data_IF_127335865620
#
_entry.id   IF_127335865620
#
_cell.length_a   1.000
_cell.length_b   1.000
_cell.length_c   1.000
_cell.angle_alpha   90.00
_cell.angle_beta   90.00
_cell.angle_gamma   90.00
#
_symmetry.space_group_name_H-M   'P 1'
#
loop_
_entity.id
_entity.type
_entity.pdbx_description
1 polymer ?
#
# COMPACT_ATOMS: atom_id res chain seq x y z
N UNK A 1 -7.63 -6.34 9.63
CA UNK A 1 -6.96 -5.28 9.80
C UNK A 1 -6.68 -4.80 8.52
N UNK A 2 -6.84 -3.44 8.22
CA UNK A 2 -6.63 -2.59 6.71
C UNK A 2 -5.44 -1.44 7.10
N UNK A 3 -4.51 -1.80 5.57
CA UNK A 3 -3.55 -0.47 6.14
C UNK A 3 -4.01 0.93 5.58
N UNK A 4 -3.98 1.84 5.30
CA UNK A 4 -3.60 3.61 5.02
C UNK A 4 -4.01 3.62 3.73
N UNK A 5 -2.99 2.71 3.06
CA UNK A 5 -3.26 3.01 1.16
C UNK A 5 -4.14 2.77 1.15
N UNK A 6 -5.09 2.91 -0.01
CA UNK A 6 -6.50 2.07 -0.48
C UNK A 6 -7.26 2.20 0.44
N UNK A 7 -7.64 3.05 1.08
CA UNK A 7 -8.52 2.50 2.42
C UNK A 7 -9.78 1.51 2.20
N UNK A 8 -10.40 2.40 1.41
CA UNK A 8 -11.51 1.77 1.39
C UNK A 8 -11.43 0.80 0.45
N UNK A 9 -10.50 0.54 -0.61
CA UNK A 9 -10.63 -0.79 -1.58
C UNK A 9 -10.31 -2.22 -0.43
N UNK A 10 -9.27 -1.74 0.33
CA UNK A 10 -8.96 -2.66 1.67
C UNK A 10 -9.62 -3.18 2.24
N UNK A 11 -10.52 -2.60 2.59
CA UNK A 11 -11.94 -2.59 3.82
C UNK A 11 -12.79 -3.54 2.88
N UNK A 12 -13.15 -2.72 1.47
CA UNK A 12 -14.30 -4.08 0.47
C UNK A 12 -13.85 -4.83 0.37
N UNK A 13 -12.38 -5.09 -0.18
CA UNK A 13 -11.86 -6.59 -0.64
C UNK A 13 -11.47 -7.31 0.00
N UNK A 14 -11.94 -7.42 1.59
CA UNK A 14 -12.26 -8.41 2.84
C UNK A 14 -13.45 -8.09 3.31
N UNK A 15 -14.41 -7.06 3.05
CA UNK A 15 -15.60 -7.31 3.76
C UNK A 15 -16.78 -7.82 2.98
N UNK A 16 -16.41 -7.18 2.04
CA UNK A 16 -17.31 -8.23 0.75
C UNK A 16 -17.82 -9.21 0.65
N UNK A 17 -16.57 -9.98 0.32
CA UNK A 17 -16.65 -11.73 0.14
C UNK A 17 -16.78 -12.33 2.06
N UNK A 18 -16.62 -11.94 3.13
CA UNK A 18 -16.52 -12.19 4.43
C UNK A 18 -18.04 -12.20 4.79
N UNK A 19 -18.90 -11.11 4.42
CA UNK A 19 -20.29 -10.69 4.60
C UNK A 19 -21.10 -12.01 3.59
N UNK A 20 -20.55 -11.83 2.49
CA UNK A 20 -21.36 -12.70 1.03
C UNK A 20 -20.80 -14.08 1.72
N UNK A 21 -19.80 -14.57 2.21
CA UNK A 21 -20.10 -15.99 2.76
C UNK A 21 -20.48 -16.00 4.40
N UNK A 22 -21.34 -15.45 4.72
CA UNK A 22 -21.78 -15.49 5.76
C UNK A 22 -21.25 -15.71 7.06
N UNK A 23 -20.20 -14.86 6.80
CA UNK A 23 -19.25 -15.00 7.98
C UNK A 23 -19.38 -13.41 8.58
N UNK A 24 -19.06 -13.51 10.11
CA UNK A 24 -19.21 -12.04 10.79
C UNK A 24 -17.69 -11.26 10.92
N UNK A 25 -17.46 -10.07 10.88
CA UNK A 25 -16.36 -9.32 10.87
C UNK A 25 -16.10 -8.42 11.68
N UNK A 26 -14.83 -8.38 12.72
CA UNK A 26 -14.06 -7.38 13.35
C UNK A 26 -13.20 -6.73 12.43
N UNK A 27 -13.42 -5.58 12.26
CA UNK A 27 -12.38 -4.53 11.46
C UNK A 27 -11.58 -3.19 12.16
N UNK A 28 -10.44 -3.54 12.24
CA UNK A 28 -9.21 -2.76 12.59
C UNK A 28 -9.10 -1.71 11.44
N UNK A 29 -9.17 -0.86 10.97
CA UNK A 29 -8.46 -0.05 10.20
C UNK A 29 -7.12 0.56 10.35
N UNK A 30 -6.31 1.34 9.52
CA UNK A 30 -5.12 1.66 10.06
C UNK A 30 -5.52 3.30 11.16
N UNK A 31 -5.21 3.34 11.81
CA UNK A 31 -4.94 4.74 13.04
C UNK A 31 -4.56 5.85 12.41
N UNK A 32 -4.22 6.08 10.92
CA UNK A 32 -3.49 6.93 10.15
C UNK A 32 -4.76 7.44 9.14
N UNK A 33 -5.79 6.50 8.81
CA UNK A 33 -6.40 6.91 8.01
C UNK A 33 -8.04 5.72 8.39
N UNK A 34 -8.57 6.38 9.30
CA UNK A 34 -9.82 5.26 9.75
C UNK A 34 -11.05 6.28 9.46
N UNK A 35 -11.23 7.55 8.69
CA UNK A 35 -12.42 8.21 8.22
C UNK A 35 -13.65 7.40 7.24
N UNK A 36 -12.47 6.66 6.31
CA UNK A 36 -13.26 5.99 5.32
C UNK A 36 -14.13 4.83 5.83
N UNK A 37 -13.82 4.05 6.84
CA UNK A 37 -14.24 3.06 7.46
C UNK A 37 -15.27 2.94 8.25
N UNK A 38 -15.61 4.62 9.04
CA UNK A 38 -16.37 4.81 9.54
C UNK A 38 -17.50 5.34 8.33
N UNK A 39 -17.55 5.95 7.39
CA UNK A 39 -18.69 5.69 6.53
C UNK A 39 -18.78 4.58 6.02
N UNK A 40 -18.18 3.13 5.75
CA UNK A 40 -18.65 2.13 5.64
C UNK A 40 -19.58 1.16 6.32
N UNK A 41 -19.15 1.68 8.02
CA UNK A 41 -19.54 1.06 9.25
C UNK A 41 -21.25 2.13 9.14
N UNK A 42 -21.18 3.38 8.62
CA UNK A 42 -22.46 4.02 8.37
C UNK A 42 -23.23 3.48 7.74
N UNK A 43 -23.09 2.94 6.56
CA UNK A 43 -23.37 2.14 5.16
C UNK A 43 -23.85 1.18 5.53
N UNK A 44 -23.21 0.12 6.11
CA UNK A 44 -24.11 -1.07 6.67
C UNK A 44 -25.19 -1.31 7.70
N UNK A 45 -24.91 0.13 8.70
CA UNK A 45 -26.28 0.37 9.12
C UNK A 45 -27.50 1.17 8.66
N UNK A 46 -27.46 1.75 7.69
CA UNK A 46 -28.57 1.91 6.75
C UNK A 46 -29.12 0.99 5.81
N UNK A 47 -28.20 0.21 5.16
CA UNK A 47 -28.48 -0.85 4.77
C UNK A 47 -29.41 -1.86 5.61
N UNK A 48 -29.15 -1.97 6.92
CA UNK A 48 -29.79 -2.79 8.08
C UNK A 48 -29.26 -4.35 8.23
N UNK A 49 -27.51 -4.17 7.98
CA UNK A 49 -26.98 -5.09 8.46
C UNK A 49 -27.48 -5.73 9.60
N UNK A 50 -27.84 -6.80 9.80
CA UNK A 50 -27.77 -7.31 11.12
C UNK A 50 -26.76 -7.02 12.70
N UNK A 51 -27.13 -6.70 13.26
CA UNK A 51 -25.99 -6.05 14.65
C UNK A 51 -25.14 -7.52 14.74
N UNK A 52 -23.50 -6.91 14.71
CA UNK A 52 -23.22 -8.22 15.35
C UNK A 52 -22.19 -8.58 13.73
N UNK A 53 -22.30 -8.60 12.62
CA UNK A 53 -22.04 -9.56 11.81
C UNK A 53 -21.47 -8.37 11.11
N UNK A 54 -20.81 -7.10 11.30
CA UNK A 54 -20.25 -6.06 10.98
C UNK A 54 -19.70 -5.41 12.48
N UNK A 55 -18.57 -5.20 12.92
CA UNK A 55 -17.64 -4.13 14.28
C UNK A 55 -16.90 -3.52 14.24
N UNK A 56 -16.88 -2.21 13.92
CA UNK A 56 -15.77 -1.31 13.54
C UNK A 56 -14.79 -0.95 14.99
N UNK A 57 -13.96 -1.47 14.78
CA UNK A 57 -12.66 -0.63 15.91
C UNK A 57 -11.35 0.07 15.68
N UNK A 58 -11.56 0.97 16.28
CA UNK A 58 -10.09 1.77 16.16
C UNK A 58 -9.52 1.52 17.22
N UNK A 59 -7.79 1.86 17.05
CA UNK A 59 -6.73 1.90 17.91
C UNK A 59 -5.40 1.73 17.21
N UNK A 60 -4.21 1.81 18.43
CA UNK A 60 -2.90 1.52 17.73
C UNK A 60 -2.94 0.04 17.40
N UNK A 61 -1.86 -0.54 16.33
CA UNK A 61 -2.25 -1.88 15.80
C UNK A 61 -1.40 -2.52 17.11
N UNK A 62 -0.51 -1.92 17.73
CA UNK A 62 0.43 -2.92 18.47
C UNK A 62 -0.61 -3.09 19.64
N UNK A 63 -1.83 -2.50 19.81
CA UNK A 63 -2.29 -2.49 21.43
C UNK A 63 -3.87 -3.87 20.44
N UNK A 64 -4.66 -2.97 19.69
CA UNK A 64 -5.99 -3.64 19.42
C UNK A 64 -5.67 -4.72 18.06
N UNK A 65 -4.61 -4.77 17.19
CA UNK A 65 -4.13 -5.47 16.71
C UNK A 65 -3.14 -6.67 16.61
N UNK A 66 -2.68 -6.52 17.88
CA UNK A 66 -2.33 -7.75 18.60
C UNK A 66 -3.20 -8.39 19.61
N UNK A 67 -4.20 -7.81 20.16
CA UNK A 67 -5.41 -8.33 21.62
C UNK A 67 -5.94 -9.04 20.24
N UNK A 68 -6.62 -8.39 19.15
CA UNK A 68 -7.18 -8.93 17.94
C UNK A 68 -6.68 -10.23 17.52
N UNK A 69 -5.61 -10.70 17.34
CA UNK A 69 -4.87 -11.50 17.12
C UNK A 69 -4.27 -12.97 17.74
N UNK A 70 -4.68 -12.34 18.79
CA UNK A 70 -4.33 -13.50 20.32
C UNK A 70 -5.91 -14.26 20.97
N UNK A 71 -7.30 -13.13 20.16
CA UNK A 71 -8.13 -13.51 20.94
C UNK A 71 -8.90 -15.11 20.08
N UNK A 72 -9.19 -15.74 21.44
CA UNK A 72 -9.71 -17.51 20.95
C UNK A 72 -10.99 -17.42 20.01
N UNK A 73 -11.79 -16.52 20.76
CA UNK A 73 -12.63 -16.36 20.13
C UNK A 73 -12.95 -15.74 18.32
N UNK A 74 -11.68 -15.29 18.21
CA UNK A 74 -11.41 -14.99 16.19
C UNK A 74 -10.84 -16.47 15.34
N UNK A 75 -11.48 -16.76 14.34
CA UNK A 75 -11.46 -17.83 14.18
C UNK A 75 -10.36 -17.69 12.68
N UNK A 76 -10.14 -16.80 12.53
CA UNK A 76 -9.28 -15.75 10.82
C UNK A 76 -8.87 -14.73 11.41
N UNK A 77 -7.61 -14.66 10.91
CA UNK A 77 -6.99 -13.05 10.73
C UNK A 77 -6.72 -12.81 9.16
N UNK A 78 -7.10 -11.74 8.61
CA UNK A 78 -7.03 -11.18 7.17
C UNK A 78 -5.95 -9.86 8.01
N UNK A 79 -5.16 -9.71 7.30
CA UNK A 79 -4.06 -8.54 7.54
C UNK A 79 -3.16 -8.26 6.45
N UNK A 80 -3.80 -6.77 5.90
CA UNK A 80 -2.52 -6.43 5.29
C UNK A 80 -1.53 -4.91 5.69
N UNK A 81 -0.40 -4.96 5.52
CA UNK A 81 0.65 -3.84 5.92
C UNK A 81 1.67 -3.66 5.60
N UNK A 82 2.75 -4.01 6.52
CA UNK A 82 3.92 -4.08 6.06
C UNK A 82 4.19 -5.49 6.91
N UNK A 83 5.33 -6.10 6.34
CA UNK A 83 5.79 -7.14 7.13
C UNK A 83 6.51 -7.50 8.33
N UNK A 84 7.04 -6.32 9.01
CA UNK A 84 6.79 -6.73 10.20
C UNK A 84 5.34 -6.92 11.30
N UNK A 85 4.37 -5.74 10.59
CA UNK A 85 2.89 -6.19 11.10
C UNK A 85 2.51 -7.89 10.71
N UNK A 86 2.68 -8.09 9.81
CA UNK A 86 2.24 -9.57 9.57
C UNK A 86 2.94 -10.39 10.20
N UNK A 87 4.33 -10.55 10.48
CA UNK A 87 4.92 -11.19 11.23
C UNK A 87 4.42 -11.43 13.03
N UNK A 88 4.34 -10.46 13.59
CA UNK A 88 3.25 -9.94 14.55
C UNK A 88 2.09 -10.76 14.74
N UNK A 89 1.25 -10.06 13.85
CA UNK A 89 0.17 -11.01 13.73
C UNK A 89 -0.22 -12.57 13.45
N UNK A 90 1.01 -13.18 12.84
CA UNK A 90 1.32 -14.62 12.46
C UNK A 90 1.69 -15.27 14.39
N UNK A 91 2.75 -14.55 14.26
CA UNK A 91 2.49 -14.93 15.93
C UNK A 91 2.10 -14.82 16.79
N UNK A 92 1.18 -13.64 17.13
CA UNK A 92 0.26 -13.77 18.17
C UNK A 92 -1.34 -14.28 17.73
N UNK A 93 -1.21 -15.12 16.67
CA UNK A 93 -2.04 -15.82 16.06
C UNK A 93 -1.75 -17.49 16.07
N UNK A 94 -0.67 -17.72 16.63
CA UNK A 94 -0.37 -19.20 16.42
C UNK A 94 -0.85 -19.87 17.67
N UNK A 95 -0.99 -19.49 19.08
CA UNK A 95 -1.28 -20.41 20.12
C UNK A 95 -2.92 -20.88 19.28
N UNK A 96 -3.56 -20.31 18.79
CA UNK A 96 -5.05 -20.80 18.37
C UNK A 96 -5.62 -21.91 17.42
N UNK A 97 -4.25 -21.91 16.38
CA UNK A 97 -3.97 -22.21 15.45
C UNK A 97 -5.21 -21.79 14.41
N UNK A 98 -5.44 -20.66 14.69
CA UNK A 98 -6.05 -19.46 13.26
C UNK A 98 -5.10 -19.91 12.31
N UNK A 99 -6.34 -19.41 11.42
CA UNK A 99 -5.79 -19.31 9.79
C UNK A 99 -5.82 -17.59 9.96
N UNK A 100 -4.02 -17.32 9.08
CA UNK A 100 -3.76 -15.81 8.79
C UNK A 100 -3.57 -16.02 7.42
N UNK A 101 -4.33 -15.19 6.95
CA UNK A 101 -4.26 -14.46 5.43
C UNK A 101 -3.59 -13.36 5.46
N UNK A 102 -2.26 -13.17 4.54
CA UNK A 102 -1.27 -11.61 4.65
C UNK A 102 -1.37 -11.11 3.20
N UNK A 103 -1.37 -10.16 3.33
CA UNK A 103 -1.22 -9.13 2.06
C UNK A 103 -0.05 -8.11 2.37
N UNK A 104 1.19 -8.67 1.69
CA UNK A 104 2.27 -7.58 2.38
C UNK A 104 3.08 -6.53 1.60
N UNK A 105 3.68 -5.66 1.91
CA UNK A 105 4.86 -5.03 1.20
C UNK A 105 5.66 -5.53 0.14
N UNK A 106 5.70 -5.14 -1.29
CA UNK A 106 6.51 -5.82 -2.48
C UNK A 106 7.31 -4.72 -2.70
N UNK A 107 7.91 -5.34 -3.34
CA UNK A 107 8.85 -4.67 -4.67
C UNK A 107 8.62 -5.48 -6.24
N UNK A 108 7.44 -4.78 -7.09
CA UNK A 108 6.90 -5.75 -7.97
C UNK A 108 8.06 -5.61 -9.14
N UNK A 109 8.12 -6.32 -10.25
CA UNK A 109 9.02 -6.67 -11.35
C UNK A 109 8.42 -5.98 -12.11
N UNK A 110 8.81 -5.45 -13.24
CA UNK A 110 8.05 -4.63 -14.29
C UNK A 110 9.24 -4.82 -15.06
N UNK A 111 9.33 -6.22 -16.40
CA UNK A 111 10.00 -6.44 -16.97
C UNK A 111 9.84 -6.27 -18.10
N UNK A 112 11.06 -5.01 -19.00
CA UNK A 112 10.60 -4.66 -20.11
C UNK A 112 11.42 -5.34 -21.14
N UNK A 113 10.73 -6.00 -22.17
CA UNK A 113 11.54 -6.30 -23.54
C UNK A 113 11.91 -5.55 -24.56
N UNK A 114 12.86 -5.96 -24.94
CA UNK A 114 13.37 -5.79 -26.46
C UNK A 114 12.49 -5.95 -27.56
N UNK A 115 11.56 -4.75 -27.49
CA UNK A 115 10.61 -4.85 -28.92
C UNK A 115 10.39 -3.27 -29.10
N UNK A 116 9.34 -3.27 -29.65
CA UNK A 116 8.76 -2.21 -30.23
C UNK A 116 8.17 -1.06 -29.50
N UNK A 117 7.71 -1.76 -28.46
CA UNK A 117 7.14 -1.42 -27.25
C UNK A 117 7.34 -1.18 -26.30
N UNK A 118 9.43 -0.86 -26.27
CA UNK A 118 10.22 -0.20 -25.17
C UNK A 118 10.13 0.65 -24.61
N UNK A 119 9.77 1.63 -25.61
CA UNK A 119 9.99 3.23 -24.88
C UNK A 119 8.54 3.38 -24.52
N UNK A 120 7.33 3.15 -24.82
CA UNK A 120 6.12 3.07 -24.21
C UNK A 120 6.24 2.23 -23.10
N UNK A 121 6.89 1.14 -22.95
CA UNK A 121 6.68 0.51 -21.63
C UNK A 121 7.31 0.85 -20.59
N UNK A 122 8.33 1.86 -20.72
CA UNK A 122 9.31 2.27 -19.73
C UNK A 122 8.58 3.48 -19.29
N UNK A 123 8.22 4.66 -20.33
CA UNK A 123 7.57 5.61 -19.71
C UNK A 123 5.98 5.16 -18.80
N UNK A 124 5.61 4.35 -19.53
CA UNK A 124 3.81 3.50 -18.60
C UNK A 124 4.60 2.96 -17.11
N UNK A 125 5.72 2.07 -17.14
CA UNK A 125 6.56 1.43 -16.00
C UNK A 125 6.54 2.69 -15.15
N UNK A 126 7.41 3.70 -15.20
CA UNK A 126 7.70 4.97 -14.53
C UNK A 126 6.64 5.48 -14.29
N UNK A 127 5.76 6.24 -14.80
CA UNK A 127 4.37 6.94 -14.36
C UNK A 127 3.85 5.82 -13.50
N UNK A 128 3.45 4.27 -13.28
CA UNK A 128 2.56 3.46 -12.53
C UNK A 128 3.83 3.10 -11.49
N UNK A 129 4.75 3.73 -11.51
CA UNK A 129 5.67 3.88 -9.51
C UNK A 129 4.94 4.41 -9.31
N UNK A 130 4.71 6.05 -9.67
CA UNK A 130 3.74 7.12 -8.92
C UNK A 130 2.70 7.29 -8.48
N UNK A 131 1.78 6.30 -9.12
CA UNK A 131 0.42 5.87 -8.77
C UNK A 131 -0.09 5.96 -6.99
N UNK A 132 -0.67 7.21 -6.62
CA UNK A 132 -0.70 7.47 -5.22
C UNK A 132 0.20 7.36 -4.15
N UNK A 133 0.84 8.47 -4.84
CA UNK A 133 2.76 8.90 -4.37
C UNK A 133 3.54 7.76 -3.93
N UNK A 134 3.53 6.50 -4.99
CA UNK A 134 4.06 5.24 -4.85
C UNK A 134 3.89 4.45 -3.51
N UNK A 135 3.24 5.04 -3.08
CA UNK A 135 1.96 4.40 -1.68
C UNK A 135 1.87 3.08 -2.31
N UNK A 136 1.62 2.13 -2.81
CA UNK A 136 1.16 0.71 -3.13
C UNK A 136 1.78 -0.25 -3.27
N UNK A 137 1.66 -1.15 -2.70
CA UNK A 137 1.90 -2.55 -2.39
C UNK A 137 2.54 -3.26 -3.70
N UNK A 138 2.10 -3.27 -5.11
CA UNK A 138 2.17 -3.91 -6.02
C UNK A 138 3.17 -2.48 -6.99
N UNK A 139 3.29 -1.77 -6.28
CA UNK A 139 3.66 -0.67 -7.73
C UNK A 139 5.18 -1.29 -8.09
N UNK A 140 5.05 -1.11 -9.57
CA UNK A 140 6.13 -1.70 -10.40
C UNK A 140 7.51 -1.11 -10.22
N UNK A 141 8.19 -1.18 -9.16
CA UNK A 141 8.98 -0.13 -8.60
C UNK A 141 10.99 -0.80 -8.82
N UNK A 142 10.72 -2.10 -9.22
CA UNK A 142 12.17 -2.49 -10.07
C UNK A 142 11.76 -2.67 -11.60
N UNK A 143 11.89 -1.75 -12.09
CA UNK A 143 11.96 -2.01 -13.90
C UNK A 143 13.51 -2.95 -14.35
N UNK A 144 13.09 -3.81 -14.55
CA UNK A 144 14.12 -4.91 -15.48
C UNK A 144 14.38 -4.62 -16.72
N UNK A 145 15.43 -4.08 -17.26
CA UNK A 145 15.28 -3.71 -19.00
C UNK A 145 17.00 -4.89 -19.49
N UNK A 146 16.57 -4.78 -20.88
CA UNK A 146 18.24 -5.58 -21.65
C UNK A 146 18.91 -3.89 -21.26
N UNK A 147 20.43 -4.93 -20.85
CA UNK A 147 21.53 -4.35 -20.46
C UNK A 147 22.11 -3.32 -21.82
N UNK A 148 22.04 -3.84 -22.95
CA UNK A 148 21.99 -3.16 -23.93
C UNK A 148 21.40 -1.60 -24.21
N UNK A 149 20.35 -1.51 -23.77
CA UNK A 149 19.42 -0.24 -23.88
C UNK A 149 19.56 0.68 -22.57
N UNK A 150 20.19 -0.30 -21.54
CA UNK A 150 19.91 0.34 -20.19
C UNK A 150 20.18 2.31 -20.31
N UNK A 151 20.93 2.93 -21.27
CA UNK A 151 20.80 4.52 -21.26
C UNK A 151 19.95 5.09 -21.92
N UNK A 152 19.17 4.19 -22.86
CA UNK A 152 17.84 4.53 -23.73
C UNK A 152 16.71 4.51 -22.43
N UNK A 153 16.56 3.75 -21.69
CA UNK A 153 15.95 3.50 -20.62
C UNK A 153 15.88 4.75 -19.55
N UNK A 154 17.35 5.05 -19.00
CA UNK A 154 17.44 5.87 -18.51
C UNK A 154 16.98 7.41 -18.95
N UNK A 155 17.27 7.84 -20.06
CA UNK A 155 16.81 8.81 -20.46
C UNK A 155 15.19 9.26 -20.96
N UNK A 156 14.73 8.04 -20.89
CA UNK A 156 12.86 8.15 -21.35
C UNK A 156 12.45 7.55 -20.11
N UNK A 157 12.45 7.51 -18.99
CA UNK A 157 12.39 7.43 -17.29
C UNK A 157 12.47 9.00 -16.76
N UNK A 158 13.66 9.36 -17.25
CA UNK A 158 13.74 10.67 -16.61
C UNK A 158 12.67 11.87 -16.98
N UNK A 159 12.57 11.80 -18.34
CA UNK A 159 12.05 12.25 -19.28
C UNK A 159 10.16 12.55 -18.93
N UNK A 160 10.25 11.32 -18.53
CA UNK A 160 8.74 10.73 -17.97
C UNK A 160 8.49 11.20 -17.00
N UNK A 161 9.39 10.93 -15.57
CA UNK A 161 8.96 11.72 -14.55
C UNK A 161 9.31 12.87 -14.46
N UNK A 162 10.06 13.61 -14.86
CA UNK A 162 10.62 15.12 -15.07
C UNK A 162 8.97 16.09 -15.60
N UNK A 163 8.14 15.34 -16.05
CA UNK A 163 6.44 15.54 -16.78
C UNK A 163 5.62 15.76 -15.29
N UNK A 164 5.97 15.15 -14.82
CA UNK A 164 4.94 14.57 -13.39
C UNK A 164 4.58 15.85 -12.43
N UNK A 165 3.39 16.37 -12.56
CA UNK A 165 3.05 17.66 -11.65
C UNK A 165 2.96 17.03 -10.34
N UNK A 166 3.71 17.60 -9.11
CA UNK A 166 3.90 17.18 -7.79
C UNK A 166 3.27 18.05 -7.42
N UNK A 167 2.28 18.40 -6.27
CA UNK A 167 1.70 19.27 -5.68
C UNK A 167 0.44 19.13 -4.72
N UNK A 168 -0.26 20.13 -4.47
CA UNK A 168 -1.46 20.08 -3.83
C UNK A 168 -2.70 19.00 -4.33
N UNK A 169 -3.19 18.19 -3.66
CA UNK A 169 -4.25 17.17 -4.51
C UNK A 169 -5.76 18.17 -4.94
N UNK A 170 -5.84 19.49 -4.20
CA UNK A 170 -7.27 19.88 -4.73
C UNK A 170 -7.04 20.79 -6.14
N UNK A 171 -5.44 20.60 -6.69
CA UNK A 171 -5.62 21.21 -7.88
C UNK A 171 -5.71 20.14 -8.98
N UNK A 172 -5.88 20.24 -10.06
CA UNK A 172 -6.73 19.76 -11.19
C UNK A 172 -5.30 19.19 -11.87
N UNK A 173 -4.20 19.67 -12.06
CA UNK A 173 -2.89 19.47 -12.70
C UNK A 173 -2.03 18.44 -11.68
N UNK A 174 -2.49 18.25 -10.64
CA UNK A 174 -1.70 17.25 -9.50
C UNK A 174 -2.03 15.90 -9.80
N UNK A 175 -0.71 15.12 -10.19
CA UNK A 175 -1.05 14.10 -10.39
C UNK A 175 -0.08 13.57 -9.21
N UNK A 176 1.10 13.75 -8.48
CA UNK A 176 1.68 13.23 -7.50
C UNK A 176 1.37 14.07 -5.87
N UNK A 177 0.19 14.09 -5.16
CA UNK A 177 -0.16 14.29 -4.00
C UNK A 177 1.24 13.98 -2.89
N UNK A 178 0.65 14.46 -1.71
CA UNK A 178 1.31 14.73 -0.35
C UNK A 178 1.43 13.03 -0.38
N UNK A 179 2.82 12.57 0.99
CA UNK A 179 2.93 11.36 1.60
C UNK A 179 2.17 11.60 2.68
N UNK A 180 1.25 9.88 3.19
CA UNK A 180 0.25 10.10 3.81
C UNK A 180 0.51 10.67 5.38
N UNK A 181 1.75 10.82 5.84
CA UNK A 181 2.67 11.49 7.14
C UNK A 181 3.86 11.83 7.07
N UNK A 182 4.15 12.42 7.96
CA UNK A 182 5.41 12.85 7.96
C UNK A 182 6.47 11.49 8.53
N UNK A 183 6.18 10.85 9.40
CA UNK A 183 7.00 9.56 9.54
C UNK A 183 7.33 8.52 8.44
N UNK A 184 6.29 8.81 7.34
CA UNK A 184 6.65 8.58 5.91
C UNK A 184 7.14 9.01 5.25
N UNK A 185 7.00 10.20 5.20
CA UNK A 185 7.93 11.10 4.18
C UNK A 185 9.93 10.92 5.03
N UNK A 186 9.80 11.01 6.33
CA UNK A 186 11.08 10.39 6.51
C UNK A 186 12.26 9.19 6.44
N UNK A 187 10.85 8.23 6.55
CA UNK A 187 11.24 7.22 6.03
C UNK A 187 12.14 6.76 4.34
N UNK A 188 11.33 7.63 3.51
CA UNK A 188 11.45 7.33 1.89
C UNK A 188 12.59 9.03 1.90
N UNK A 189 12.80 9.45 2.31
CA UNK A 189 14.42 10.17 2.26
C UNK A 189 15.49 9.59 2.97
N UNK A 190 15.30 9.22 4.32
CA UNK A 190 16.58 7.98 4.22
C UNK A 190 16.51 6.78 3.68
N UNK A 191 15.92 6.10 2.68
CA UNK A 191 16.27 5.36 1.72
C UNK A 191 16.22 5.86 0.78
N UNK A 192 16.26 6.99 0.62
CA UNK A 192 16.79 7.51 -1.04
C UNK A 192 18.15 8.06 -0.56
N UNK A 193 18.77 8.21 0.39
CA UNK A 193 19.66 8.68 0.56
C UNK A 193 20.62 7.18 1.37
N UNK A 194 20.16 5.98 1.89
CA UNK A 194 20.50 4.68 2.05
C UNK A 194 21.05 4.17 0.46
N UNK A 195 20.24 4.46 -0.44
CA UNK A 195 20.72 4.01 -1.96
C UNK A 195 21.66 4.68 -2.38
N UNK A 196 21.60 5.81 -2.43
CA UNK A 196 22.64 6.56 -2.63
C UNK A 196 24.84 5.98 -2.41
N UNK A 197 24.23 6.32 -1.14
CA UNK A 197 25.32 5.42 -0.51
C UNK A 197 25.80 4.10 -0.51
N UNK A 198 24.64 3.22 -0.99
CA UNK A 198 25.25 1.90 -2.12
C UNK A 198 25.60 2.02 -2.86
N UNK A 199 25.80 3.32 -3.66
CA UNK A 199 26.10 3.54 -5.16
C UNK A 199 25.26 3.55 -6.10
N UNK A 200 23.80 3.42 -5.69
CA UNK A 200 23.27 3.71 -6.61
C UNK A 200 23.46 5.06 -7.71
N UNK A 201 23.30 5.06 -8.69
CA UNK A 201 23.27 6.12 -9.40
C UNK A 201 21.62 6.88 -9.36
N UNK A 202 21.79 8.32 -9.03
CA UNK A 202 20.43 9.21 -9.16
C UNK A 202 20.01 9.66 -10.97
N UNK A 203 19.18 9.01 -11.30
CA UNK A 203 18.85 9.45 -12.87
C UNK A 203 18.09 10.44 -12.46
N UNK A 204 17.15 10.88 -11.52
CA UNK A 204 16.39 12.41 -11.43
C UNK A 204 15.79 12.17 -10.05
N UNK A 205 15.26 13.05 -9.50
CA UNK A 205 14.46 13.61 -8.48
C UNK A 205 16.07 13.11 -7.17
N UNK A 206 15.68 12.93 -5.89
CA UNK A 206 16.25 12.58 -4.86
C UNK A 206 15.74 13.27 -3.53
N UNK A 207 16.52 13.02 -2.19
CA UNK A 207 16.38 13.56 -1.02
C UNK A 207 16.18 15.13 -1.25
N UNK A 208 14.64 15.56 -0.41
CA UNK A 208 14.60 16.60 -0.26
C UNK A 208 12.84 16.90 -0.59
N UNK A 209 12.49 17.86 -0.89
CA UNK A 209 11.21 18.43 -1.12
C UNK A 209 10.95 18.96 -2.66
N UNK A 210 10.11 18.24 -3.71
CA UNK A 210 9.95 19.13 -4.87
C UNK A 210 9.77 20.43 -4.79
#
# INVERSE_FOLDING_TARGET
>A
ITPWNWPVNQVVSKLAPCVASGCTAVLKPSEIAPLSSLVIAEIMDEAKVPAGVFNLINGMGPVVGEAMSAHPDIDMMSFTDSTRGGVAVAKASADSVKRVSQELGGKSANIILDDDAFERSISKGAHLCMNNTGQSCNAPTRMLIPSSRKSEAFQIARNTVEQVVVGDPKEESTVVGPLVSASQYQKVQSLIETGLEEGATLVTGGAGKP
#
